data_IF_472869376293
#
_entry.id   IF_472869376293
#
_cell.length_a   1.000
_cell.length_b   1.000
_cell.length_c   1.000
_cell.angle_alpha   90.00
_cell.angle_beta   90.00
_cell.angle_gamma   90.00
#
_symmetry.space_group_name_H-M   'P 1'
#
loop_
_entity.id
_entity.type
_entity.pdbx_description
1 polymer ?
#
# COMPACT_ATOMS: atom_id res chain seq x y z
N UNK A 1 17.64 4.24 11.01
CA UNK A 1 17.86 3.87 9.46
C UNK A 1 18.12 5.50 9.27
N UNK A 2 18.16 5.25 7.87
CA UNK A 2 18.96 6.56 7.12
C UNK A 2 17.86 7.79 6.80
N UNK A 3 16.82 7.30 6.32
CA UNK A 3 15.39 8.28 5.47
C UNK A 3 14.74 9.09 6.35
N UNK A 4 14.50 7.92 7.72
CA UNK A 4 13.00 8.65 8.64
C UNK A 4 13.76 8.60 10.03
N UNK A 5 13.28 8.89 10.98
CA UNK A 5 13.05 8.94 12.38
C UNK A 5 12.45 7.71 12.64
N UNK A 6 12.79 6.69 13.26
CA UNK A 6 11.73 5.28 13.33
C UNK A 6 11.62 4.52 12.58
N UNK A 7 11.04 3.30 12.69
CA UNK A 7 9.98 2.90 11.46
C UNK A 7 8.80 3.29 10.90
N UNK A 8 8.32 3.54 10.13
CA UNK A 8 7.24 3.44 9.15
C UNK A 8 6.36 2.37 8.63
N UNK A 9 5.43 2.03 9.28
CA UNK A 9 4.37 0.99 9.00
C UNK A 9 4.77 0.22 7.94
N UNK A 10 4.01 1.81 6.81
CA UNK A 10 4.21 1.53 5.20
C UNK A 10 5.04 1.88 4.64
N UNK A 11 6.05 1.83 4.87
CA UNK A 11 7.65 1.29 4.17
C UNK A 11 7.83 0.17 4.16
N UNK A 12 7.96 -0.56 5.82
CA UNK A 12 8.19 -1.90 6.05
C UNK A 12 6.61 -2.58 5.11
N UNK A 13 6.23 -2.63 4.19
CA UNK A 13 4.76 -3.51 3.67
C UNK A 13 5.64 -3.71 2.35
N UNK A 14 7.08 -3.23 2.34
CA UNK A 14 7.74 -3.64 0.83
C UNK A 14 8.79 -4.51 1.00
N UNK A 15 9.16 -4.49 2.05
CA UNK A 15 10.07 -5.42 2.61
C UNK A 15 9.06 -7.08 2.85
N UNK A 16 9.69 -8.02 2.26
CA UNK A 16 9.30 -9.55 1.67
C UNK A 16 10.20 -10.39 2.58
N UNK A 17 11.48 -10.23 2.77
CA UNK A 17 12.39 -10.94 2.85
C UNK A 17 12.72 -11.31 4.08
N UNK A 18 12.24 -10.47 5.25
CA UNK A 18 12.51 -11.09 6.73
C UNK A 18 11.41 -12.16 6.77
N UNK A 19 10.57 -12.24 6.58
CA UNK A 19 9.26 -13.10 6.59
C UNK A 19 9.54 -14.41 6.37
N UNK A 20 10.21 -14.85 5.31
CA UNK A 20 10.98 -15.63 4.55
C UNK A 20 11.80 -16.49 4.72
N UNK A 21 12.95 -15.84 5.41
CA UNK A 21 14.38 -16.13 6.38
C UNK A 21 14.47 -15.98 7.82
N UNK A 22 13.91 -15.00 8.43
CA UNK A 22 13.84 -14.78 9.40
C UNK A 22 12.83 -15.06 10.22
N UNK A 23 11.99 -15.96 10.48
CA UNK A 23 10.44 -15.89 10.95
C UNK A 23 10.35 -14.56 12.44
N UNK A 24 11.49 -14.86 13.33
CA UNK A 24 11.24 -14.50 14.61
C UNK A 24 10.83 -13.14 14.47
N UNK A 25 12.43 -12.44 13.79
CA UNK A 25 12.57 -11.01 13.71
C UNK A 25 11.03 -10.35 13.05
N UNK A 26 10.02 -11.41 11.80
CA UNK A 26 9.09 -11.13 11.20
C UNK A 26 7.93 -10.74 12.26
N UNK A 27 7.99 -11.75 13.32
CA UNK A 27 6.94 -11.93 14.03
C UNK A 27 6.95 -10.83 15.62
N UNK A 28 8.13 -10.46 15.88
CA UNK A 28 8.75 -9.49 17.01
C UNK A 28 8.27 -7.82 15.93
N UNK A 29 8.26 -7.62 14.78
CA UNK A 29 7.99 -6.40 14.50
C UNK A 29 6.26 -6.55 14.34
N UNK A 30 5.45 -7.63 14.27
CA UNK A 30 3.98 -7.98 14.16
C UNK A 30 3.57 -7.59 15.65
N UNK A 31 4.48 -8.15 16.46
CA UNK A 31 4.66 -7.98 18.31
C UNK A 31 4.47 -6.48 18.13
N UNK A 32 5.38 -5.76 18.06
CA UNK A 32 5.77 -4.15 17.98
C UNK A 32 4.81 -3.50 17.79
N UNK A 33 3.80 -3.82 16.27
CA UNK A 33 2.92 -2.68 15.96
C UNK A 33 1.78 -3.08 16.74
N UNK A 34 1.29 -4.36 16.69
CA UNK A 34 0.30 -4.25 17.41
C UNK A 34 -0.12 -4.43 19.38
N UNK A 35 1.26 -4.11 19.95
CA UNK A 35 1.15 -4.50 21.22
C UNK A 35 1.85 -2.80 21.30
N UNK A 36 2.47 -1.85 20.66
CA UNK A 36 2.80 -0.55 21.13
C UNK A 36 2.52 0.35 20.55
N UNK A 37 2.12 0.38 18.81
CA UNK A 37 1.54 1.41 18.02
C UNK A 37 0.44 1.64 17.72
N UNK A 38 -0.29 0.24 18.34
CA UNK A 38 -2.17 0.15 18.08
C UNK A 38 -2.77 0.51 19.66
N UNK A 39 -3.34 1.61 19.34
CA UNK A 39 -4.46 1.50 20.83
C UNK A 39 -5.30 1.30 20.57
N UNK A 40 -6.29 1.49 22.21
CA UNK A 40 -7.41 0.86 22.36
C UNK A 40 -8.58 0.79 21.46
N UNK A 41 -8.63 1.59 20.44
CA UNK A 41 -9.78 2.17 19.56
C UNK A 41 -8.80 1.74 17.89
N UNK A 42 -8.52 1.06 18.13
CA UNK A 42 -7.26 0.71 16.52
C UNK A 42 -6.88 1.12 15.87
N UNK A 43 -6.55 2.38 16.29
CA UNK A 43 -5.36 3.31 15.53
C UNK A 43 -4.18 3.12 15.53
N UNK A 44 -3.34 2.64 14.79
CA UNK A 44 -2.37 2.45 14.89
C UNK A 44 -1.18 3.74 14.00
N UNK A 45 -0.39 4.20 14.73
CA UNK A 45 0.75 4.70 14.87
C UNK A 45 1.29 4.51 13.64
N UNK A 46 1.65 5.45 12.75
CA UNK A 46 2.39 4.98 11.40
C UNK A 46 3.83 4.62 11.77
N UNK A 47 3.97 5.32 12.98
CA UNK A 47 6.12 5.40 13.30
C UNK A 47 5.71 5.01 14.63
N UNK A 48 7.02 3.52 14.87
CA UNK A 48 7.51 3.65 15.83
C UNK A 48 8.77 3.95 16.06
N UNK A 49 8.76 4.26 17.48
CA UNK A 49 10.66 4.84 18.08
C UNK A 49 10.89 3.63 19.16
N UNK A 50 12.24 3.81 19.21
CA UNK A 50 12.50 3.53 20.36
C UNK A 50 12.79 4.21 21.50
N UNK A 51 12.70 3.92 23.16
CA UNK A 51 12.32 2.85 23.18
C UNK A 51 10.82 2.24 23.26
N UNK A 52 10.73 1.54 23.53
CA UNK A 52 9.36 0.45 23.60
C UNK A 52 8.53 0.31 24.66
N UNK A 53 8.75 1.69 25.97
CA UNK A 53 8.24 1.70 26.97
C UNK A 53 7.15 1.91 27.22
N UNK A 54 6.12 2.13 26.03
CA UNK A 54 4.54 2.48 26.50
C UNK A 54 4.32 2.46 24.68
N UNK A 55 2.71 3.11 24.92
CA UNK A 55 1.95 2.83 23.37
C UNK A 55 2.89 4.20 22.61
N UNK A 56 3.10 3.93 21.23
CA UNK A 56 3.62 5.14 20.42
C UNK A 56 2.92 6.76 20.49
N UNK A 57 3.22 7.61 20.24
CA UNK A 57 2.53 8.62 20.37
C UNK A 57 2.29 9.25 18.83
N UNK A 58 3.04 8.69 17.97
CA UNK A 58 2.61 9.70 17.02
C UNK A 58 1.28 9.34 16.43
N UNK A 59 0.90 10.99 15.84
CA UNK A 59 -0.97 11.26 16.00
C UNK A 59 -0.90 10.93 14.91
N UNK A 60 -0.61 10.34 13.17
CA UNK A 60 -1.22 9.92 12.55
C UNK A 60 -0.99 8.63 11.73
N UNK A 61 -2.35 7.65 11.89
CA UNK A 61 -2.35 6.27 10.85
C UNK A 61 -2.01 6.54 9.75
N UNK A 62 -0.99 5.87 8.90
CA UNK A 62 -1.32 5.93 7.59
C UNK A 62 -2.18 4.21 7.12
N UNK A 63 -2.73 4.56 5.78
CA UNK A 63 -3.67 3.40 5.64
C UNK A 63 -3.31 2.41 5.12
N UNK A 64 -2.47 2.60 3.74
CA UNK A 64 -1.69 1.09 3.65
C UNK A 64 -0.59 0.70 4.59
N UNK A 65 -0.34 1.45 5.79
CA UNK A 65 0.59 0.98 6.44
C UNK A 65 -0.38 -0.18 7.87
N UNK A 66 -1.04 0.27 8.36
CA UNK A 66 -1.96 -0.06 9.03
C UNK A 66 -3.39 -1.57 8.68
N UNK A 67 -3.03 -0.99 7.42
CA UNK A 67 -4.15 -2.62 6.59
C UNK A 67 -2.96 -3.61 6.41
N UNK A 68 -1.74 -3.17 5.60
CA UNK A 68 -0.35 -4.20 5.25
C UNK A 68 -0.32 -4.70 6.88
N UNK A 69 -0.25 -4.29 7.55
CA UNK A 69 0.28 -4.98 8.61
C UNK A 69 -0.63 -5.81 9.18
N UNK A 70 -1.83 -6.03 8.51
CA UNK A 70 -3.02 -7.46 8.93
C UNK A 70 -2.47 -8.34 8.30
N UNK A 71 -2.00 -8.19 6.67
CA UNK A 71 -1.92 -9.19 5.91
C UNK A 71 -0.69 -9.51 6.00
N UNK A 72 0.97 -8.98 6.73
CA UNK A 72 1.89 -9.22 7.03
C UNK A 72 1.45 -10.23 8.57
N UNK A 73 0.50 -9.57 8.93
CA UNK A 73 -0.08 -10.92 10.04
C UNK A 73 -0.37 -12.25 10.11
N UNK A 74 -1.05 -11.93 8.86
CA UNK A 74 -1.59 -13.38 8.53
C UNK A 74 -0.72 -13.83 7.86
N UNK A 75 0.40 -13.14 6.84
CA UNK A 75 1.50 -13.90 5.77
C UNK A 75 2.21 -15.12 7.29
N UNK A 76 2.86 -13.85 8.01
CA UNK A 76 3.91 -14.60 9.52
C UNK A 76 2.99 -15.77 10.09
N UNK A 77 1.47 -15.20 10.07
CA UNK A 77 1.08 -17.07 10.47
C UNK A 77 0.88 -18.28 9.82
N UNK A 78 0.57 -17.50 8.35
CA UNK A 78 1.00 -18.82 7.49
C UNK A 78 2.12 -19.27 7.31
N UNK A 79 3.54 -18.60 7.35
CA UNK A 79 4.56 -19.45 7.29
C UNK A 79 5.35 -20.06 8.88
N UNK A 80 4.73 -19.76 9.84
CA UNK A 80 5.28 -20.04 11.20
C UNK A 80 3.88 -21.15 11.28
N UNK A 81 2.75 -21.30 11.35
CA UNK A 81 1.80 -22.19 11.95
C UNK A 81 1.50 -21.82 13.55
N UNK A 82 1.77 -21.02 13.43
CA UNK A 82 1.96 -20.49 15.37
C UNK A 82 0.32 -20.00 15.52
N UNK A 83 -0.41 -20.69 15.80
CA UNK A 83 -2.03 -19.77 15.91
C UNK A 83 -2.32 -19.45 17.28
N UNK A 84 -1.18 -20.12 18.00
CA UNK A 84 -1.22 -19.58 19.88
C UNK A 84 -0.78 -17.99 19.69
N UNK A 85 0.42 -17.68 19.27
CA UNK A 85 0.89 -16.03 18.51
C UNK A 85 -0.07 -15.55 17.77
N UNK A 86 -0.71 -16.20 17.00
CA UNK A 86 -1.91 -15.21 15.93
C UNK A 86 -3.15 -14.58 17.46
N UNK A 87 -3.47 -15.74 17.90
CA UNK A 87 -4.72 -15.45 18.66
C UNK A 87 -4.29 -14.68 19.86
N UNK A 88 -3.11 -14.36 20.35
CA UNK A 88 -2.32 -13.23 21.25
C UNK A 88 -2.85 -12.07 20.33
N UNK A 89 -2.39 -11.61 19.43
CA UNK A 89 -2.15 -10.58 18.71
C UNK A 89 -4.15 -10.27 17.72
N UNK A 90 -4.16 -11.26 17.51
CA UNK A 90 -5.74 -10.79 16.54
C UNK A 90 -6.73 -9.43 17.39
N UNK A 91 -7.02 -9.83 18.48
CA UNK A 91 -7.64 -8.76 19.33
C UNK A 91 -7.28 -7.30 19.13
N UNK A 92 -5.93 -6.91 18.89
CA UNK A 92 -5.50 -5.73 18.14
C UNK A 92 -5.55 -5.57 17.04
N UNK A 93 -5.28 -6.65 16.11
CA UNK A 93 -4.94 -6.60 14.25
C UNK A 93 -6.44 -6.44 13.97
N UNK A 94 -7.77 -7.14 15.06
CA UNK A 94 -9.18 -7.11 14.65
C UNK A 94 -9.55 -5.75 14.77
N UNK A 95 -8.86 -5.06 15.99
CA UNK A 95 -9.31 -3.00 16.03
C UNK A 95 -8.77 -2.14 15.31
N UNK A 96 -7.62 -2.48 14.75
CA UNK A 96 -7.04 -1.87 13.99
C UNK A 96 -7.61 -1.73 12.57
N UNK A 97 -8.39 -2.89 12.53
CA UNK A 97 -9.21 -3.02 10.59
C UNK A 97 -10.54 -2.55 11.29
N UNK A 98 -11.52 -2.66 12.24
CA UNK A 98 -12.43 -1.86 12.37
C UNK A 98 -12.48 -0.40 12.60
N UNK A 99 -11.11 0.15 12.96
CA UNK A 99 -10.78 1.68 13.11
C UNK A 99 -10.98 2.05 11.92
N UNK A 100 -10.96 1.37 10.22
CA UNK A 100 -11.72 2.18 9.11
C UNK A 100 -13.12 1.97 9.13
N UNK A 101 -13.91 1.59 10.14
CA UNK A 101 -15.37 2.01 10.11
C UNK A 101 -15.65 3.01 11.36
N UNK A 102 -14.75 3.41 11.71
CA UNK A 102 -15.31 4.43 13.13
C UNK A 102 -15.77 5.72 12.12
N UNK A 103 -16.72 6.16 12.27
CA UNK A 103 -17.47 7.29 12.08
C UNK A 103 -16.14 8.55 11.17
N UNK A 104 -16.30 8.77 10.50
CA UNK A 104 -15.20 9.74 9.76
C UNK A 104 -13.87 9.07 9.30
N UNK A 105 -14.09 7.51 9.57
CA UNK A 105 -13.11 6.42 9.31
C UNK A 105 -12.87 6.53 7.39
N UNK A 106 -12.32 5.57 7.09
CA UNK A 106 -11.33 4.85 5.74
C UNK A 106 -12.69 4.38 5.08
N UNK A 107 -13.38 3.95 5.89
CA UNK A 107 -14.98 2.80 5.18
C UNK A 107 -15.57 3.13 6.24
N UNK A 108 -16.39 4.17 6.98
CA UNK A 108 -17.19 4.99 7.88
C UNK A 108 -18.98 4.48 7.18
N UNK A 109 -18.98 4.19 6.03
CA UNK A 109 -20.09 3.34 5.86
C UNK A 109 -20.29 2.12 5.45
N UNK A 110 -18.74 1.45 5.96
CA UNK A 110 -18.77 0.01 5.98
C UNK A 110 -19.56 -0.78 4.36
N UNK A 111 -19.21 0.17 3.65
CA UNK A 111 -19.57 -0.51 1.84
C UNK A 111 -18.47 -1.53 1.32
N UNK A 112 -17.15 -1.36 2.34
CA UNK A 112 -16.21 -2.49 1.29
C UNK A 112 -15.08 -1.15 0.52
N UNK A 113 -15.05 -0.13 0.61
CA UNK A 113 -14.53 0.95 -0.39
C UNK A 113 -13.77 1.93 0.97
N UNK A 114 -12.39 1.64 0.38
CA UNK A 114 -11.72 2.95 1.59
C UNK A 114 -11.59 4.18 0.81
N UNK A 115 -12.56 4.83 1.24
CA UNK A 115 -12.05 6.58 0.74
C UNK A 115 -11.75 7.57 2.38
N UNK A 116 -12.10 8.57 2.44
CA UNK A 116 -12.10 9.31 3.45
C UNK A 116 -10.69 9.69 2.87
N UNK A 117 -10.20 10.54 4.54
CA UNK A 117 -7.84 10.83 4.33
C UNK A 117 -7.28 9.86 4.80
N UNK A 118 -6.76 9.41 3.52
CA UNK A 118 -5.52 8.15 3.43
C UNK A 118 -4.23 8.95 3.79
N UNK A 119 -3.47 8.93 4.73
CA UNK A 119 -2.64 9.10 4.41
C UNK A 119 -1.29 7.87 4.19
N UNK A 120 -0.27 8.21 3.64
CA UNK A 120 0.19 6.91 2.74
C UNK A 120 1.67 6.80 2.44
N UNK A 121 2.32 5.55 1.75
CA UNK A 121 3.63 5.92 1.46
C UNK A 121 4.02 6.79 0.58
N UNK A 122 3.22 7.65 0.20
CA UNK A 122 3.75 8.86 -0.90
C UNK A 122 3.73 9.69 -0.49
N UNK A 123 3.95 9.81 1.09
CA UNK A 123 3.91 10.83 2.37
C UNK A 123 2.85 12.12 1.86
N UNK A 124 1.75 11.39 1.21
CA UNK A 124 0.77 12.64 0.96
C UNK A 124 -0.45 12.18 1.91
N UNK A 125 -1.52 12.88 1.38
CA UNK A 125 -3.10 12.06 1.93
C UNK A 125 -3.92 12.42 0.41
N UNK A 126 -4.07 11.38 0.58
CA UNK A 126 -5.08 10.75 -0.76
C UNK A 126 -6.48 11.45 -0.51
N UNK A 127 -7.43 11.93 -0.96
CA UNK A 127 -8.71 11.85 -0.93
C UNK A 127 -9.63 11.14 -1.98
N UNK A 128 -10.42 10.32 -1.21
CA UNK A 128 -11.20 9.50 -1.86
C UNK A 128 -10.59 8.09 -2.54
N UNK A 129 -11.62 7.40 -2.81
CA UNK A 129 -11.65 5.70 -3.47
C UNK A 129 -9.93 6.06 -4.58
N UNK A 130 -8.90 5.43 -4.07
CA UNK A 130 -8.05 5.18 -5.07
C UNK A 130 -7.13 3.28 -5.37
N UNK A 131 -6.72 3.09 -6.15
CA UNK A 131 -6.31 1.33 -6.40
C UNK A 131 -5.54 1.18 -5.03
N UNK A 132 -4.32 2.40 -5.19
CA UNK A 132 -3.31 1.80 -3.99
C UNK A 132 -3.75 1.24 -2.87
N UNK A 133 -4.40 2.44 -2.28
CA UNK A 133 -5.13 1.80 -0.42
C UNK A 133 -6.31 0.85 -0.93
N UNK A 134 -6.85 0.39 -2.00
CA UNK A 134 -8.29 0.27 -2.19
C UNK A 134 -7.79 -1.63 -2.28
N UNK A 135 -6.34 -1.54 -3.19
CA UNK A 135 -6.37 -3.32 -2.85
C UNK A 135 -5.30 -3.41 -1.21
N UNK A 136 -5.23 -2.20 -0.64
CA UNK A 136 -4.42 -3.16 0.83
C UNK A 136 -5.73 -3.24 1.67
N UNK A 137 -7.03 -2.59 1.30
CA UNK A 137 -7.96 -2.43 2.37
C UNK A 137 -8.51 -4.34 1.80
N UNK A 138 -8.93 -4.36 0.62
CA UNK A 138 -9.27 -5.63 0.17
C UNK A 138 -8.42 -6.91 0.67
N UNK A 139 -7.46 -6.58 0.31
CA UNK A 139 -6.07 -7.73 1.10
C UNK A 139 -6.11 -7.72 2.61
N UNK A 140 -6.60 -6.63 3.54
CA UNK A 140 -6.50 -6.95 4.87
C UNK A 140 -8.29 -7.62 5.05
N UNK A 141 -8.91 -7.32 4.35
CA UNK A 141 -10.15 -7.76 4.20
C UNK A 141 -10.08 -9.45 4.16
N UNK A 142 -9.66 -10.08 3.25
CA UNK A 142 -9.75 -11.22 3.36
C UNK A 142 -8.59 -11.70 3.99
N UNK A 143 -7.38 -11.56 4.47
CA UNK A 143 -6.48 -11.80 5.47
C UNK A 143 -7.14 -12.20 6.80
N UNK A 144 -7.93 -11.16 7.32
CA UNK A 144 -8.88 -11.18 8.31
C UNK A 144 -10.01 -11.70 8.49
N UNK A 145 -10.46 -12.28 7.10
CA UNK A 145 -11.67 -13.21 6.95
C UNK A 145 -11.09 -14.62 7.22
N UNK A 146 -9.89 -15.03 6.45
CA UNK A 146 -9.59 -15.91 6.52
C UNK A 146 -8.83 -16.32 8.43
N UNK A 147 -8.16 -15.22 8.76
CA UNK A 147 -7.90 -15.23 10.16
C UNK A 147 -9.01 -15.75 11.04
N UNK A 148 -9.86 -15.00 11.20
CA UNK A 148 -11.24 -15.55 12.02
C UNK A 148 -11.88 -16.75 11.68
N UNK A 149 -12.12 -17.22 10.92
CA UNK A 149 -12.42 -18.50 10.67
C UNK A 149 -11.39 -19.39 11.26
N UNK A 150 -10.11 -19.37 10.97
CA UNK A 150 -9.20 -20.58 11.80
C UNK A 150 -9.50 -19.99 13.42
N UNK A 151 -9.80 -18.97 13.64
CA UNK A 151 -9.95 -18.75 15.18
C UNK A 151 -11.52 -18.78 15.80
N UNK A 152 -11.95 -19.50 14.86
CA UNK A 152 -13.69 -19.57 14.96
C UNK A 152 -14.79 -18.71 15.05
N UNK A 153 -14.44 -17.52 14.67
CA UNK A 153 -15.03 -16.04 14.85
C UNK A 153 -15.93 -15.34 13.47
N UNK A 154 -16.57 -16.77 12.95
CA UNK A 154 -17.82 -16.84 11.66
C UNK A 154 -18.62 -15.99 11.42
N UNK A 155 -19.06 -15.31 12.71
CA UNK A 155 -19.38 -13.63 12.28
C UNK A 155 -18.66 -12.90 11.94
N UNK A 156 -17.33 -12.63 12.43
CA UNK A 156 -16.57 -11.45 11.73
C UNK A 156 -16.24 -11.90 10.49
N UNK A 157 -15.85 -13.11 10.26
CA UNK A 157 -15.11 -13.72 8.83
C UNK A 157 -16.19 -13.33 7.89
N UNK A 158 -17.77 -13.51 8.33
CA UNK A 158 -18.81 -13.13 7.35
C UNK A 158 -18.90 -11.63 6.70
N UNK A 159 -18.87 -10.76 8.03
CA UNK A 159 -18.83 -9.47 7.76
C UNK A 159 -17.39 -8.82 6.79
N UNK A 160 -15.93 -9.23 7.35
CA UNK A 160 -15.16 -9.03 6.18
C UNK A 160 -15.53 -9.68 4.96
N UNK A 161 -15.58 -10.65 4.68
CA UNK A 161 -16.42 -11.33 3.31
C UNK A 161 -17.01 -10.37 2.38
N UNK A 162 -18.44 -10.04 3.45
CA UNK A 162 -19.32 -8.75 2.43
C UNK A 162 -18.72 -7.82 2.47
N UNK A 163 -17.78 -7.39 2.82
CA UNK A 163 -17.12 -5.84 2.61
C UNK A 163 -16.05 -6.33 1.06
N UNK A 164 -15.77 -7.20 1.23
CA UNK A 164 -14.56 -7.61 0.32
C UNK A 164 -15.44 -7.71 -0.75
N UNK A 165 -16.42 -8.17 -0.68
CA UNK A 165 -17.01 -9.06 -2.05
C UNK A 165 -17.56 -7.43 -3.04
N UNK A 166 -17.83 -6.59 -1.96
CA UNK A 166 -18.56 -5.38 -2.75
C UNK A 166 -17.73 -4.56 -2.77
N UNK A 167 -16.60 -4.35 -2.11
CA UNK A 167 -15.29 -3.62 -2.29
C UNK A 167 -14.61 -4.02 -3.91
N UNK A 168 -14.30 -5.05 -4.09
CA UNK A 168 -13.92 -5.64 -5.04
C UNK A 168 -14.89 -5.78 -6.70
N UNK A 169 -16.36 -5.84 -6.05
CA UNK A 169 -16.63 -5.18 -7.09
C UNK A 169 -16.77 -3.91 -7.55
N UNK A 170 -17.18 -3.03 -6.67
CA UNK A 170 -16.93 -1.63 -6.79
C UNK A 170 -15.80 -1.03 -7.26
N UNK A 171 -14.63 -1.80 -6.99
CA UNK A 171 -13.42 -1.21 -7.20
C UNK A 171 -12.75 -1.30 -9.33
N UNK A 172 -13.29 -2.27 -9.33
CA UNK A 172 -13.22 -2.44 -11.20
C UNK A 172 -14.18 -1.63 -11.82
N UNK A 173 -15.21 -1.54 -11.31
CA UNK A 173 -16.52 -1.07 -11.74
C UNK A 173 -16.51 0.45 -11.71
N UNK A 174 -15.79 0.85 -10.93
CA UNK A 174 -15.54 2.20 -10.82
C UNK A 174 -13.86 3.25 -11.00
N UNK A 175 -13.36 2.37 -10.64
CA UNK A 175 -11.57 2.32 -10.50
C UNK A 175 -11.41 2.31 -12.00
N UNK A 176 -11.54 1.40 -12.70
CA UNK A 176 -10.93 0.43 -14.01
C UNK A 176 -10.98 1.26 -14.90
N UNK A 177 -10.45 1.65 -15.40
CA UNK A 177 -11.10 3.10 -17.21
C UNK A 177 -10.73 1.75 -18.13
N UNK A 178 -10.44 0.44 -18.55
CA UNK A 178 -10.51 -0.60 -19.40
C UNK A 178 -8.87 -0.64 -19.56
N UNK A 179 -8.08 0.07 -18.77
CA UNK A 179 -6.58 -0.37 -19.09
C UNK A 179 -6.22 -0.13 -17.49
N UNK A 180 -6.04 0.66 -16.79
CA UNK A 180 -5.22 -0.01 -15.50
C UNK A 180 -6.57 1.19 -14.28
N UNK A 181 -5.97 1.13 -13.09
CA UNK A 181 -6.92 1.42 -11.83
C UNK A 181 -7.07 3.04 -11.45
N UNK A 182 -7.69 4.19 -11.56
CA UNK A 182 -7.22 5.44 -11.31
C UNK A 182 -7.76 5.99 -9.98
N UNK A 183 -7.34 7.03 -9.54
CA UNK A 183 -7.72 7.46 -8.14
C UNK A 183 -8.82 8.82 -8.61
N UNK A 184 -10.11 8.42 -8.30
CA UNK A 184 -10.88 9.48 -7.92
C UNK A 184 -10.95 10.07 -6.94
N UNK A 185 -10.90 11.51 -6.90
CA UNK A 185 -10.44 12.59 -6.42
C UNK A 185 -11.79 12.88 -5.38
N UNK A 186 -12.45 12.93 -4.17
CA UNK A 186 -13.29 13.06 -3.56
C UNK A 186 -12.54 14.50 -2.74
N UNK A 187 -13.24 15.34 -2.86
CA UNK A 187 -12.93 16.58 -1.97
C UNK A 187 -13.77 16.33 -0.39
N UNK A 188 -13.32 16.83 0.78
CA UNK A 188 -14.38 16.96 2.01
C UNK A 188 -15.23 17.84 1.70
N UNK A 189 -16.10 17.65 2.32
CA UNK A 189 -17.38 18.51 1.81
C UNK A 189 -17.21 19.28 3.51
N UNK A 190 -18.16 20.93 4.00
CA UNK A 190 -17.78 21.66 4.62
C UNK A 190 -18.85 20.62 5.61
N UNK A 191 -18.45 20.53 7.08
CA UNK A 191 -19.00 19.81 7.81
C UNK A 191 -19.01 18.28 7.88
N UNK A 192 -18.15 17.31 7.16
CA UNK A 192 -17.96 16.16 7.07
C UNK A 192 -17.08 15.58 7.65
N UNK A 193 -17.54 14.74 8.83
CA UNK A 193 -16.31 14.49 9.87
C UNK A 193 -15.29 13.38 9.29
N UNK A 194 -14.02 14.03 9.55
CA UNK A 194 -12.66 13.04 9.48
C UNK A 194 -11.80 12.89 10.99
N UNK A 195 -11.57 11.35 11.14
CA UNK A 195 -11.67 10.98 12.16
C UNK A 195 -10.54 11.23 12.55
N UNK A 196 -10.24 10.99 14.36
CA UNK A 196 -8.61 11.64 15.07
C UNK A 196 -7.60 10.67 14.08
N UNK A 197 -6.83 11.25 14.02
CA UNK A 197 -5.40 10.83 13.53
C UNK A 197 -5.37 10.66 11.78
N UNK A 198 -6.41 10.53 11.18
CA UNK A 198 -6.56 10.71 9.61
C UNK A 198 -5.47 11.98 9.08
N UNK A 199 -5.66 12.97 9.39
CA UNK A 199 -5.02 14.26 8.95
C UNK A 199 -3.70 14.76 9.51
N UNK A 200 -2.72 14.88 8.56
CA UNK A 200 -1.53 14.96 9.15
C UNK A 200 -1.40 16.67 8.84
N UNK A 201 -2.25 17.53 7.91
CA UNK A 201 -2.01 18.92 8.07
C UNK A 201 -1.03 19.63 7.66
N UNK A 202 0.29 18.90 7.07
CA UNK A 202 1.53 19.30 6.60
C UNK A 202 2.02 18.48 5.26
N UNK A 203 1.53 17.29 5.23
CA UNK A 203 1.55 16.33 4.08
C UNK A 203 0.33 16.23 2.85
N UNK A 204 -0.52 16.72 3.52
CA UNK A 204 -2.17 16.96 3.12
C UNK A 204 -2.47 18.06 2.50
N UNK A 205 -3.51 17.95 2.01
CA UNK A 205 -4.27 19.08 1.24
C UNK A 205 -4.26 20.76 2.41
N UNK A 206 -3.92 21.73 2.05
CA UNK A 206 -4.36 22.61 2.82
C UNK A 206 -5.96 23.57 2.86
N UNK A 207 -6.11 23.06 1.72
CA UNK A 207 -7.33 23.28 1.06
C UNK A 207 -8.70 21.81 1.02
N UNK A 208 -8.99 21.25 1.91
CA UNK A 208 -9.57 19.87 1.89
C UNK A 208 -10.78 19.63 0.96
N UNK A 209 -11.27 21.26 0.65
CA UNK A 209 -12.56 21.23 -0.56
C UNK A 209 -12.11 21.11 -2.10
N UNK A 210 -10.56 21.35 -1.91
CA UNK A 210 -9.73 21.15 -3.26
C UNK A 210 -8.44 20.40 -3.36
N UNK A 211 -8.52 19.43 -2.79
CA UNK A 211 -7.16 19.02 -2.32
C UNK A 211 -6.02 18.40 -3.44
N UNK A 212 -4.74 19.64 -3.24
CA UNK A 212 -3.70 18.92 -4.08
C UNK A 212 -2.98 17.80 -3.73
N UNK A 213 -1.73 17.31 -4.43
CA UNK A 213 -0.78 16.16 -4.44
C UNK A 213 -1.62 14.79 -4.32
N UNK A 214 -2.57 15.14 -5.64
CA UNK A 214 -3.68 14.02 -5.90
C UNK A 214 -2.84 12.84 -7.01
N UNK A 215 -2.98 11.27 -7.04
CA UNK A 215 -2.76 10.73 -8.18
C UNK A 215 -3.93 11.02 -9.25
N UNK A 216 -5.16 11.17 -9.48
CA UNK A 216 -6.00 11.36 -9.99
C UNK A 216 -5.96 10.28 -11.28
N UNK A 217 -5.76 10.64 -12.21
CA UNK A 217 -6.15 9.80 -13.62
C UNK A 217 -4.61 9.49 -14.24
N UNK A 218 -3.51 9.08 -12.80
CA UNK A 218 -2.29 8.65 -13.23
C UNK A 218 -2.38 7.38 -13.41
N UNK A 219 -1.56 6.28 -13.82
CA UNK A 219 -1.25 4.58 -13.59
C UNK A 219 -0.12 5.05 -13.14
N UNK A 220 -0.34 4.75 -11.75
CA UNK A 220 0.13 4.42 -10.71
C UNK A 220 0.95 3.42 -11.15
N UNK A 221 2.28 3.14 -10.46
CA UNK A 221 3.34 1.85 -10.53
C UNK A 221 2.56 0.89 -9.46
N UNK A 222 2.40 1.47 -8.21
CA UNK A 222 1.99 0.68 -7.00
C UNK A 222 0.52 0.20 -7.03
N UNK A 223 -0.16 0.63 -7.81
CA UNK A 223 -1.56 0.30 -7.96
C UNK A 223 -2.42 -0.61 -7.39
N UNK A 224 -1.38 -1.99 -7.78
CA UNK A 224 -1.48 -3.28 -7.55
C UNK A 224 -0.65 -4.27 -6.49
N UNK A 225 0.09 -3.02 -5.49
CA UNK A 225 0.80 -4.22 -4.12
C UNK A 225 -0.03 -4.78 -3.52
N UNK A 226 -1.55 -4.34 -3.12
CA UNK A 226 -2.55 -5.26 -2.41
C UNK A 226 -2.83 -6.70 -2.70
N UNK A 227 -2.73 -6.46 -4.64
CA UNK A 227 -2.71 -8.05 -5.29
C UNK A 227 -1.26 -8.54 -5.19
N UNK A 228 -0.44 -8.09 -4.92
CA UNK A 228 0.80 -8.82 -5.30
C UNK A 228 1.00 -9.28 -3.77
N UNK A 229 0.60 -8.68 -2.49
CA UNK A 229 0.54 -9.26 -0.96
C UNK A 229 -0.20 -10.49 -1.03
N UNK A 230 -1.49 -10.25 -1.67
CA UNK A 230 -2.69 -11.65 -1.83
C UNK A 230 -1.86 -12.88 -2.92
N UNK A 231 -1.47 -12.17 -3.79
CA UNK A 231 -0.62 -13.54 -4.23
C UNK A 231 0.82 -14.52 -3.61
N UNK A 232 1.00 -13.99 -3.26
CA UNK A 232 2.22 -14.21 -2.33
C UNK A 232 1.86 -15.04 -0.80
N UNK A 233 0.41 -14.70 -0.51
CA UNK A 233 -0.16 -14.83 0.67
C UNK A 233 -1.09 -15.69 0.23
N UNK A 234 -1.71 -16.66 -1.39
CA UNK A 234 -2.69 -17.28 -1.49
C UNK A 234 -4.03 -17.12 -1.18
N UNK A 235 -4.34 -15.51 -1.00
CA UNK A 235 -5.33 -15.24 -0.51
C UNK A 235 -6.63 -15.04 -1.64
N UNK A 236 -5.80 -14.96 -2.79
CA UNK A 236 -6.76 -14.96 -4.91
C UNK A 236 -6.51 -13.46 -4.90
N UNK A 237 -7.39 -13.88 -5.69
CA UNK A 237 -7.65 -12.25 -6.85
C UNK A 237 -8.49 -11.38 -5.83
N UNK A 238 -8.23 -9.83 -5.60
CA UNK A 238 -8.39 -9.13 -4.96
C UNK A 238 -9.79 -8.62 -5.89
N UNK A 239 -9.81 -8.40 -7.49
CA UNK A 239 -10.45 -7.88 -8.03
C UNK A 239 -10.73 -8.94 -9.17
N UNK A 240 -11.73 -8.51 -10.38
CA UNK A 240 -11.29 -9.32 -11.96
C UNK A 240 -10.15 -9.27 -12.19
N UNK A 241 -9.47 -10.70 -12.50
CA UNK A 241 -8.58 -11.06 -12.75
C UNK A 241 -7.86 -10.80 -14.56
N UNK A 242 -8.69 -10.25 -15.06
CA UNK A 242 -8.60 -10.26 -16.40
C UNK A 242 -8.20 -8.44 -16.01
N UNK A 243 -8.83 -7.96 -15.20
CA UNK A 243 -8.12 -6.35 -15.16
C UNK A 243 -6.98 -6.19 -14.48
N UNK A 244 -6.91 -6.81 -13.52
CA UNK A 244 -5.61 -7.04 -12.65
C UNK A 244 -4.40 -7.56 -14.32
N UNK A 245 -4.33 -8.51 -15.00
CA UNK A 245 -3.80 -8.46 -16.07
C UNK A 245 -3.09 -7.47 -16.79
N UNK A 246 -4.58 -6.61 -17.11
CA UNK A 246 -4.29 -6.05 -17.87
C UNK A 246 -3.84 -4.56 -17.55
N UNK A 247 -4.14 -4.02 -16.16
CA UNK A 247 -3.27 -2.84 -15.29
C UNK A 247 -2.14 -3.29 -14.80
N UNK A 248 -1.74 -4.85 -14.81
CA UNK A 248 -0.22 -5.08 -14.55
C UNK A 248 0.99 -4.44 -16.01
N UNK A 249 0.39 -4.69 -17.39
CA UNK A 249 0.71 -5.07 -18.62
C UNK A 249 0.97 -3.22 -18.93
N UNK A 250 -0.05 -2.83 -18.51
CA UNK A 250 -0.12 -1.47 -18.66
C UNK A 250 0.79 -0.35 -17.44
N UNK A 251 0.90 -0.77 -16.59
CA UNK A 251 2.16 0.14 -15.71
C UNK A 251 3.49 -0.41 -16.91
N UNK A 252 3.50 -1.56 -16.88
CA UNK A 252 5.29 -1.79 -17.92
C UNK A 252 4.46 -0.88 -19.18
N UNK A 253 3.71 -0.84 -19.76
CA UNK A 253 3.51 -0.06 -20.99
C UNK A 253 3.65 1.22 -21.21
N UNK A 254 3.46 1.79 -19.98
CA UNK A 254 2.93 3.58 -19.89
C UNK A 254 4.10 3.84 -19.01
N UNK A 255 4.81 3.22 -17.85
CA UNK A 255 5.66 3.85 -16.93
C UNK A 255 7.48 3.62 -17.31
N UNK A 256 7.62 2.43 -18.16
CA UNK A 256 8.91 1.86 -18.49
C UNK A 256 9.45 3.17 -19.37
N UNK A 257 10.92 3.35 -18.54
CA UNK A 257 11.79 4.56 -18.90
C UNK A 257 12.92 3.49 -19.78
N UNK A 258 13.07 3.13 -21.15
CA UNK A 258 14.49 2.88 -21.63
C UNK A 258 15.75 3.74 -21.39
N UNK A 259 15.46 5.35 -21.16
CA UNK A 259 16.24 6.01 -20.55
C UNK A 259 16.02 7.28 -20.08
N UNK A 260 16.80 7.96 -19.40
CA UNK A 260 16.34 9.57 -18.52
C UNK A 260 17.09 10.53 -19.46
N UNK A 261 17.87 10.71 -20.37
CA UNK A 261 18.33 11.66 -21.06
C UNK A 261 17.78 12.87 -20.65
N UNK A 262 16.27 12.53 -21.60
CA UNK A 262 15.20 13.92 -21.44
C UNK A 262 14.75 13.87 -20.04
N UNK A 263 14.60 12.82 -19.20
CA UNK A 263 13.38 13.34 -18.21
C UNK A 263 14.13 14.14 -17.02
N UNK A 264 12.71 14.55 -16.39
CA UNK A 264 12.63 15.70 -15.57
C UNK A 264 12.32 15.26 -14.12
N UNK A 265 13.24 15.22 -13.19
CA UNK A 265 12.83 14.80 -11.92
C UNK A 265 12.34 16.02 -11.64
N UNK A 266 11.15 15.87 -10.57
CA UNK A 266 10.93 16.84 -9.92
C UNK A 266 11.14 16.95 -8.14
N UNK A 267 11.42 15.93 -7.70
CA UNK A 267 12.60 16.04 -6.46
C UNK A 267 13.71 15.17 -6.29
N UNK A 268 13.50 13.69 -6.49
CA UNK A 268 14.85 13.01 -6.06
C UNK A 268 15.14 12.32 -7.52
N UNK A 269 16.44 11.87 -7.67
CA UNK A 269 17.25 11.47 -8.90
C UNK A 269 17.34 10.02 -9.09
N UNK A 270 16.53 8.86 -8.41
CA UNK A 270 16.86 7.80 -7.92
C UNK A 270 18.02 6.84 -9.48
N UNK A 271 17.25 7.10 -10.73
CA UNK A 271 17.60 6.99 -11.97
C UNK A 271 18.20 8.17 -12.91
N UNK A 272 18.96 7.60 -13.81
CA UNK A 272 19.61 8.44 -14.85
C UNK A 272 20.29 8.17 -16.26
N UNK A 273 20.29 9.00 -16.79
CA UNK A 273 21.42 8.74 -18.16
C UNK A 273 20.45 7.46 -18.82
N UNK A 274 21.65 6.32 -19.13
CA UNK A 274 21.41 5.10 -20.07
C UNK A 274 20.59 4.30 -19.18
N UNK A 275 20.08 4.31 -17.47
CA UNK A 275 19.80 3.68 -16.87
C UNK A 275 17.92 3.57 -17.27
N UNK A 276 17.38 2.37 -16.77
CA UNK A 276 16.19 2.10 -17.00
C UNK A 276 15.27 1.67 -15.70
N UNK A 277 13.53 1.76 -16.00
CA UNK A 277 12.96 1.06 -15.38
C UNK A 277 11.72 1.83 -15.15
N UNK A 278 10.78 1.99 -13.83
CA UNK A 278 9.57 2.12 -14.39
C UNK A 278 9.63 3.78 -13.16
N UNK A 279 8.78 4.78 -14.00
CA UNK A 279 8.30 5.61 -13.42
C UNK A 279 7.23 5.55 -12.09
N UNK A 280 7.17 6.50 -11.49
CA UNK A 280 5.89 5.89 -10.08
C UNK A 280 4.54 6.55 -10.86
N UNK A 281 4.52 7.39 -11.54
CA UNK A 281 3.40 7.61 -12.18
C UNK A 281 3.58 8.43 -13.78
N UNK A 282 2.54 7.95 -14.61
CA UNK A 282 2.68 8.35 -15.93
C UNK A 282 0.88 8.71 -16.15
N UNK A 283 1.04 10.05 -16.87
CA UNK A 283 -0.52 10.30 -17.45
C UNK A 283 -0.67 10.29 -18.55
N UNK A 284 -1.15 8.82 -19.28
CA UNK A 284 -1.18 8.36 -20.70
C UNK A 284 -2.40 8.94 -21.00
N UNK A 285 -3.44 9.31 -20.77
CA UNK A 285 -4.89 9.63 -21.18
C UNK A 285 -4.62 11.22 -20.95
N UNK A 286 -3.94 12.47 -20.49
CA UNK A 286 -4.33 13.13 -20.04
C UNK A 286 -4.57 13.39 -18.53
N UNK A 287 -5.32 14.71 -18.64
CA UNK A 287 -5.68 14.74 -16.98
C UNK A 287 -4.92 14.74 -16.02
N UNK A 288 -3.61 14.91 -15.96
CA UNK A 288 -2.76 15.07 -14.81
C UNK A 288 -2.71 16.13 -13.54
N UNK A 289 -3.81 16.26 -12.44
CA UNK A 289 -3.07 17.32 -11.59
C UNK A 289 -2.22 18.45 -11.61
N UNK A 290 -2.50 19.60 -11.46
CA UNK A 290 -1.68 20.43 -11.70
C UNK A 290 -0.97 20.33 -10.89
N UNK A 291 -0.88 19.88 -9.48
CA UNK A 291 -0.16 19.83 -8.77
C UNK A 291 -0.36 18.15 -8.02
N UNK A 292 0.62 17.06 -8.68
CA UNK A 292 0.34 15.60 -8.39
C UNK A 292 0.97 15.56 -7.21
N UNK A 293 0.85 13.95 -6.71
CA UNK A 293 1.98 13.49 -5.55
C UNK A 293 3.22 13.85 -6.10
N UNK A 294 4.12 14.25 -5.00
CA UNK A 294 5.72 14.78 -5.24
C UNK A 294 6.54 13.37 -6.42
N UNK A 295 6.21 12.29 -5.76
CA UNK A 295 7.18 11.02 -6.23
C UNK A 295 7.09 11.07 -8.29
N UNK A 296 6.11 11.47 -8.44
CA UNK A 296 5.19 11.22 -9.70
C UNK A 296 6.42 10.62 -10.74
N UNK A 297 7.36 11.55 -10.93
CA UNK A 297 8.61 10.81 -11.60
C UNK A 297 9.54 10.40 -11.42
N UNK A 298 9.78 10.01 -10.08
CA UNK A 298 11.44 9.21 -9.43
C UNK A 298 10.85 7.71 -10.13
N UNK A 299 11.97 6.87 -10.09
CA UNK A 299 11.55 5.40 -10.05
C UNK A 299 11.99 4.81 -8.59
N UNK A 300 11.55 4.31 -8.09
CA UNK A 300 11.64 3.22 -6.78
C UNK A 300 11.49 1.86 -6.75
N UNK A 301 12.83 1.39 -6.31
CA UNK A 301 12.98 -0.30 -6.76
C UNK A 301 12.18 -1.18 -6.31
N UNK A 302 11.87 -0.30 -5.13
CA UNK A 302 10.33 -1.45 -3.92
C UNK A 302 9.18 -1.35 -5.03
N UNK A 303 8.93 -0.31 -5.78
CA UNK A 303 7.18 -0.57 -6.42
C UNK A 303 7.57 -0.78 -7.35
N UNK A 304 8.92 -1.46 -8.36
CA UNK A 304 9.11 -2.07 -9.41
C UNK A 304 9.54 -3.15 -9.30
N UNK A 305 9.48 -4.13 -7.65
CA UNK A 305 9.60 -5.21 -7.23
C UNK A 305 8.83 -5.43 -7.68
N UNK A 306 6.97 -4.95 -6.91
CA UNK A 306 5.97 -5.19 -6.62
C UNK A 306 5.72 -5.33 -7.89
N UNK A 307 5.66 -4.41 -8.75
CA UNK A 307 5.38 -4.30 -9.93
C UNK A 307 5.66 -5.79 -11.03
N UNK A 308 7.08 -6.33 -10.82
CA UNK A 308 7.44 -7.39 -11.41
C UNK A 308 6.87 -8.11 -11.42
N UNK A 309 6.75 -8.31 -9.90
CA UNK A 309 5.70 -9.31 -9.03
C UNK A 309 4.55 -9.81 -9.47
N UNK A 310 3.79 -8.39 -9.73
CA UNK A 310 2.27 -8.89 -10.40
C UNK A 310 2.57 -8.88 -11.79
N UNK A 311 3.35 -8.65 -12.45
CA UNK A 311 3.45 -9.24 -13.79
C UNK A 311 3.75 -11.32 -13.96
N UNK A 312 4.73 -11.09 -13.03
CA UNK A 312 5.11 -12.79 -12.78
C UNK A 312 3.64 -13.75 -12.64
N UNK A 313 3.16 -13.36 -11.24
CA UNK A 313 1.80 -13.90 -11.42
C UNK A 313 0.72 -13.65 -12.30
N UNK A 314 0.61 -12.63 -13.33
CA UNK A 314 -0.31 -12.48 -14.35
C UNK A 314 0.28 -13.06 -15.10
N UNK A 315 1.44 -14.05 -15.62
CA UNK A 315 2.05 -15.23 -16.37
C UNK A 315 2.54 -14.63 -17.10
N UNK A 316 3.24 -13.12 -17.01
CA UNK A 316 4.13 -12.22 -18.46
C UNK A 316 5.23 -12.49 -17.40
N UNK A 317 5.62 -13.60 -17.55
CA UNK A 317 7.50 -14.03 -16.73
C UNK A 317 8.16 -13.24 -17.40
N UNK A 318 8.30 -12.82 -18.90
CA UNK A 318 9.40 -12.49 -19.55
C UNK A 318 9.29 -10.65 -19.31
N UNK A 319 8.43 -9.75 -19.24
CA UNK A 319 8.33 -8.66 -18.84
C UNK A 319 8.76 -8.45 -17.04
N UNK A 320 8.00 -9.19 -16.00
CA UNK A 320 8.71 -9.47 -14.66
C UNK A 320 10.00 -9.42 -14.88
N UNK A 321 10.53 -10.22 -15.64
CA UNK A 321 11.84 -10.22 -15.08
C UNK A 321 12.94 -9.37 -15.86
N UNK A 322 12.46 -8.53 -17.11
CA UNK A 322 12.70 -7.36 -17.72
C UNK A 322 12.96 -6.10 -16.85
N UNK A 323 12.02 -6.11 -15.89
CA UNK A 323 11.66 -5.34 -14.71
C UNK A 323 12.61 -5.27 -13.22
N UNK A 324 13.11 -6.60 -12.89
CA UNK A 324 14.02 -7.04 -12.36
C UNK A 324 15.29 -6.75 -12.21
N UNK A 325 16.15 -6.91 -14.07
CA UNK A 325 16.64 -7.19 -14.88
C UNK A 325 17.37 -5.40 -14.58
N UNK A 326 16.65 -4.30 -15.03
CA UNK A 326 16.76 -3.11 -15.18
C UNK A 326 16.84 -2.81 -13.77
N UNK A 327 16.64 -2.98 -12.69
CA UNK A 327 16.19 -2.46 -11.73
C UNK A 327 18.21 -2.74 -10.94
N UNK A 328 18.32 -4.28 -11.31
CA UNK A 328 19.53 -5.15 -10.90
C UNK A 328 20.83 -4.51 -11.46
N UNK A 329 20.37 -3.92 -12.95
CA UNK A 329 21.38 -3.23 -13.53
C UNK A 329 22.36 -1.89 -13.17
N UNK A 330 21.12 -1.05 -12.50
CA UNK A 330 21.68 0.23 -11.91
C UNK A 330 21.98 -0.03 -10.74
N UNK A 331 21.59 -1.19 -9.82
CA UNK A 331 22.75 -1.36 -8.44
C UNK A 331 23.99 -2.48 -8.97
N UNK A 332 24.24 -2.76 -9.60
CA UNK A 332 25.01 -4.04 -9.82
C UNK A 332 26.45 -3.98 -9.25
N UNK A 333 26.43 -3.37 -8.41
CA UNK A 333 27.89 -2.41 -7.66
C UNK A 333 28.95 -1.70 -8.27
N UNK A 334 29.12 -1.62 -9.72
CA UNK A 334 29.44 -1.16 -11.11
C UNK A 334 29.87 0.62 -10.50
N UNK A 335 28.77 1.22 -10.62
CA UNK A 335 28.68 2.46 -10.39
C UNK A 335 27.32 2.79 -9.24
N UNK A 336 26.37 2.18 -8.94
CA UNK A 336 26.19 2.32 -7.64
C UNK A 336 26.13 0.77 -6.75
N UNK A 337 26.53 0.76 -5.53
CA UNK A 337 26.68 0.08 -4.22
C UNK A 337 24.64 -0.73 -4.44
N UNK A 338 24.71 -2.05 -4.46
CA UNK A 338 23.81 -3.16 -4.85
C UNK A 338 23.09 -3.22 -3.48
N UNK A 339 23.33 -2.39 -2.15
CA UNK A 339 22.70 -1.86 -0.81
C UNK A 339 21.87 -0.85 -0.66
N UNK A 340 22.59 0.37 -1.55
CA UNK A 340 22.29 1.87 -1.36
C UNK A 340 21.37 2.13 -2.46
N UNK A 341 20.17 3.17 -1.68
CA UNK A 341 19.23 4.04 -2.39
C UNK A 341 20.04 5.10 -3.15
N UNK A 342 19.41 5.11 -4.54
CA UNK A 342 20.30 6.38 -5.29
C UNK A 342 20.23 7.71 -4.40
N UNK A 343 20.56 8.75 -4.24
CA UNK A 343 20.82 9.73 -3.49
C UNK A 343 20.82 11.13 -5.00
#
# INVERSE_FOLDING_TARGET
SGSCFGNCTHVWNYEQTTAFLFSNIAKDFRETEFKYATNRDGFMSFRVTFPLDGLQAWPIAAADGQMGCIVKLYREWMLSGDTEWLRSLWPAARRALEFAWVPGGWDGDQDGVMEGVQHNTMDVEYYGPNPQMGFWYLAALRAAEEISLELGDADFAKKCKSLFENGSKWIDKNLFNGLYYEHKINPVVDGQLIAEGLRHGIMGAQDTSNPELQLGSGCLVDQLIGQFLADITDLGSLANPANIKTAAASILKFNEREDLFDHFNHMRSYALGEEKGLLMATYPMGNRPERPFPYFTEMMTAYEYTAAGNLIYSREFTAGIKVISNVRDRFAGKTRNPFDEAE
#
